data_IF_989644123942
#
_entry.id   IF_989644123942
#
_cell.length_a   1.000
_cell.length_b   1.000
_cell.length_c   1.000
_cell.angle_alpha   90.00
_cell.angle_beta   90.00
_cell.angle_gamma   90.00
#
_symmetry.space_group_name_H-M   'P 1'
#
loop_
_entity.id
_entity.type
_entity.pdbx_description
1 polymer ?
#
# COMPACT_ATOMS: atom_id res chain seq x y z
N UNK A 1 35.41 -19.54 2.96
CA UNK A 1 34.82 -18.54 3.53
C UNK A 1 33.87 -18.04 2.29
N UNK A 2 32.24 -18.30 2.24
CA UNK A 2 30.93 -18.47 1.95
C UNK A 2 30.94 -16.84 1.86
N UNK A 3 30.76 -16.31 0.97
CA UNK A 3 30.42 -15.21 1.05
C UNK A 3 28.42 -15.60 0.63
N UNK A 4 27.65 -15.52 1.84
CA UNK A 4 26.53 -15.62 1.79
C UNK A 4 25.82 -14.32 0.56
N UNK A 5 24.75 -14.99 -0.11
CA UNK A 5 24.33 -13.83 -1.17
C UNK A 5 23.74 -13.27 0.09
N UNK A 6 23.64 -11.77 0.26
CA UNK A 6 22.90 -10.74 0.94
C UNK A 6 21.37 -10.79 -0.11
N UNK A 7 20.64 -11.33 0.31
CA UNK A 7 19.12 -11.01 -0.57
C UNK A 7 19.01 -9.64 0.02
N UNK A 8 18.51 -8.63 -0.78
CA UNK A 8 18.91 -7.33 -0.89
C UNK A 8 17.20 -7.23 -0.39
N UNK A 9 16.91 -7.36 1.50
CA UNK A 9 15.95 -7.29 2.16
C UNK A 9 15.20 -5.64 1.76
N UNK A 10 13.55 -5.95 1.59
CA UNK A 10 13.06 -4.87 0.82
C UNK A 10 12.85 -3.54 2.09
N UNK A 11 13.21 -2.66 1.74
CA UNK A 11 12.91 -1.52 2.92
C UNK A 11 11.63 -1.25 2.99
N UNK A 12 10.85 -0.51 3.78
CA UNK A 12 9.52 -0.09 4.10
C UNK A 12 9.38 0.76 2.92
N UNK A 13 10.08 2.26 2.32
CA UNK A 13 9.92 2.77 0.85
C UNK A 13 9.25 1.45 -0.40
N UNK A 14 10.76 0.78 -0.32
CA UNK A 14 10.26 -0.29 -1.39
C UNK A 14 9.02 -1.11 -1.43
N UNK A 15 8.62 -1.71 -0.35
CA UNK A 15 7.31 -2.37 0.06
C UNK A 15 6.18 -1.25 0.42
N UNK A 16 6.52 0.37 -0.13
CA UNK A 16 5.28 1.23 -0.12
C UNK A 16 4.81 1.12 -1.58
N UNK A 17 6.42 1.36 -2.47
CA UNK A 17 6.10 1.27 -4.00
C UNK A 17 5.54 0.17 -4.78
N UNK A 18 5.97 -0.37 -4.52
CA UNK A 18 5.32 -2.27 -4.68
C UNK A 18 3.91 -2.26 -4.56
N UNK A 19 3.42 -1.78 -3.28
CA UNK A 19 1.96 -1.88 -2.84
C UNK A 19 0.97 -0.93 -3.76
N UNK A 20 1.64 0.04 -3.86
CA UNK A 20 1.20 1.45 -4.47
C UNK A 20 0.99 0.87 -6.36
N UNK A 21 2.00 0.51 -7.26
CA UNK A 21 2.00 -0.20 -8.36
C UNK A 21 1.33 -1.10 -8.12
N UNK A 22 0.74 -2.12 -7.21
CA UNK A 22 -0.40 -3.54 -7.15
C UNK A 22 -2.25 -2.17 -7.17
N UNK A 23 -2.38 -1.14 -7.24
CA UNK A 23 -3.32 -0.82 -7.57
C UNK A 23 -3.65 0.03 -8.96
N UNK A 24 -2.43 0.20 -9.98
CA UNK A 24 -1.79 0.18 -11.30
C UNK A 24 -2.45 -0.97 -12.31
N UNK A 25 -1.67 -2.07 -11.65
CA UNK A 25 -1.41 -3.31 -12.02
C UNK A 25 -3.11 -4.15 -11.98
N UNK A 26 -3.37 -3.68 -10.67
CA UNK A 26 -4.56 -4.66 -10.32
C UNK A 26 -4.33 -6.03 -9.60
N UNK A 27 -3.07 -6.22 -9.45
CA UNK A 27 -2.32 -7.56 -9.18
C UNK A 27 -2.28 -7.61 -7.48
N UNK A 28 -3.42 -8.39 -7.55
CA UNK A 28 -3.57 -8.52 -5.80
C UNK A 28 -2.74 -9.59 -4.92
N UNK A 29 -2.37 -10.46 -5.69
CA UNK A 29 -1.53 -11.82 -5.82
C UNK A 29 -0.35 -11.23 -5.37
N UNK A 30 0.68 -10.26 -6.03
CA UNK A 30 2.03 -10.03 -5.85
C UNK A 30 1.76 -8.84 -4.44
N UNK A 31 0.81 -7.78 -4.79
CA UNK A 31 0.67 -7.28 -3.73
C UNK A 31 0.22 -8.13 -1.90
N UNK A 32 0.03 -9.33 -2.03
CA UNK A 32 -0.79 -9.71 -0.77
C UNK A 32 0.86 -10.62 0.01
N UNK A 33 1.86 -10.85 -1.16
CA UNK A 33 2.87 -11.45 -1.16
C UNK A 33 4.03 -10.89 -0.41
N UNK A 34 3.63 -9.16 0.05
CA UNK A 34 4.33 -7.97 0.34
C UNK A 34 4.20 -8.22 1.91
N UNK A 35 2.60 -8.62 2.10
CA UNK A 35 2.19 -8.81 3.72
C UNK A 35 3.12 -9.82 4.71
N UNK A 36 3.21 -10.02 5.80
CA UNK A 36 3.58 -10.50 6.75
C UNK A 36 1.57 -11.20 7.15
N UNK A 37 2.13 -12.92 7.31
CA UNK A 37 0.99 -13.50 7.56
C UNK A 37 -0.04 -13.08 8.96
N UNK A 38 0.35 -12.49 9.79
CA UNK A 38 -0.66 -11.80 10.71
C UNK A 38 -0.35 -10.31 10.51
N UNK A 39 -0.11 -9.58 9.45
CA UNK A 39 0.20 -8.21 8.97
C UNK A 39 -1.44 -7.30 9.96
N UNK A 40 -1.28 -5.90 9.84
CA UNK A 40 -2.77 -5.37 9.83
C UNK A 40 -2.18 -4.04 9.10
N UNK A 41 -3.68 -3.82 8.33
CA UNK A 41 -3.92 -3.24 7.20
C UNK A 41 -4.96 -2.00 8.05
N UNK A 42 -4.60 -0.81 7.48
CA UNK A 42 -5.98 0.16 8.63
C UNK A 42 -5.52 1.20 7.21
N UNK A 43 -7.25 0.93 6.60
CA UNK A 43 -7.77 2.36 6.08
C UNK A 43 -8.34 2.78 7.13
N UNK A 44 -8.48 4.41 6.50
CA UNK A 44 -9.29 4.88 7.47
C UNK A 44 -10.93 4.96 7.21
N UNK A 45 -11.38 4.61 6.52
CA UNK A 45 -12.91 3.67 6.22
C UNK A 45 -12.91 2.65 7.27
N UNK A 46 -12.51 1.85 7.54
CA UNK A 46 -12.67 0.56 8.08
C UNK A 46 -12.16 0.88 9.49
N UNK A 47 -12.37 -0.47 10.45
CA UNK A 47 -12.13 -0.91 11.33
C UNK A 47 -10.53 -2.19 10.80
N UNK A 48 -9.45 -2.25 11.40
CA UNK A 48 -8.42 -2.90 11.06
C UNK A 48 -8.71 -4.48 10.42
N UNK A 49 -7.82 -4.53 9.55
CA UNK A 49 -8.02 -5.88 8.56
C UNK A 49 -7.01 -6.51 8.94
N UNK A 50 -6.89 -7.83 9.97
CA UNK A 50 -5.88 -8.71 10.28
C UNK A 50 -5.59 -9.94 9.96
N UNK A 51 -4.73 -10.06 9.13
CA UNK A 51 -3.73 -11.54 8.53
C UNK A 51 -4.55 -10.89 6.81
N UNK A 52 -3.36 -11.78 6.16
CA UNK A 52 -2.94 -12.06 4.55
C UNK A 52 -4.83 -12.23 3.87
N UNK A 53 -5.40 -13.14 4.45
CA UNK A 53 -7.02 -13.35 3.59
C UNK A 53 -7.72 -11.97 4.30
N UNK A 54 -7.98 -11.14 4.91
CA UNK A 54 -8.82 -10.21 5.58
C UNK A 54 -8.37 -8.83 4.28
N UNK A 55 -7.14 -8.89 4.26
CA UNK A 55 -6.40 -7.88 3.40
C UNK A 55 -6.70 -7.87 1.83
N UNK A 56 -6.22 -9.08 1.90
CA UNK A 56 -6.38 -9.53 0.29
C UNK A 56 -7.79 -9.32 -0.20
N UNK A 57 -9.01 -9.75 0.85
CA UNK A 57 -10.78 -9.79 0.85
C UNK A 57 -10.57 -8.14 0.43
N UNK A 58 -10.19 -7.38 1.18
CA UNK A 58 -10.26 -5.83 1.05
C UNK A 58 -9.81 -5.27 -0.32
N UNK A 59 -8.37 -6.05 -0.52
CA UNK A 59 -7.75 -5.26 -2.30
C UNK A 59 -8.39 -5.79 -2.94
N UNK A 60 -8.70 -6.59 -3.00
CA UNK A 60 -9.98 -7.39 -4.11
C UNK A 60 -11.09 -6.99 -4.52
N UNK A 61 -11.59 -6.22 -3.46
CA UNK A 61 -12.91 -5.26 -3.45
C UNK A 61 -12.65 -3.72 -4.20
N UNK A 62 -11.59 -3.06 -3.53
CA UNK A 62 -10.97 -2.08 -3.89
C UNK A 62 -10.91 -1.76 -5.23
N UNK A 63 -9.54 -2.92 -6.03
CA UNK A 63 -9.47 -3.08 -7.41
C UNK A 63 -9.97 -3.24 -8.24
N UNK A 64 -11.03 -3.69 -8.21
CA UNK A 64 -12.65 -3.52 -8.71
C UNK A 64 -13.45 -2.69 -9.14
N UNK A 65 -13.24 -1.31 -8.05
CA UNK A 65 -14.24 -0.48 -8.12
C UNK A 65 -13.38 0.80 -9.28
N UNK A 66 -11.70 0.43 -9.42
CA UNK A 66 -11.20 1.90 -9.80
C UNK A 66 -10.99 1.13 -11.68
N UNK A 67 -10.83 2.03 -12.25
CA UNK A 67 -10.77 2.73 -13.73
C UNK A 67 -9.07 2.68 -13.69
N UNK A 68 -8.62 3.92 -13.50
CA UNK A 68 -7.48 4.44 -13.69
C UNK A 68 -6.45 4.92 -12.55
N UNK A 69 -5.68 4.79 -12.02
CA UNK A 69 -5.10 5.21 -11.25
C UNK A 69 -3.93 5.47 -10.89
N UNK A 70 -3.45 6.95 -10.57
CA UNK A 70 -2.06 7.15 -10.85
C UNK A 70 -1.84 7.35 -8.98
N UNK A 71 -0.70 7.40 -8.64
CA UNK A 71 0.11 8.15 -7.42
C UNK A 71 1.64 8.68 -7.77
N UNK A 72 1.40 9.42 -7.00
CA UNK A 72 2.93 10.87 -6.96
C UNK A 72 3.46 10.67 -5.29
N UNK A 73 4.63 10.21 -4.87
CA UNK A 73 5.15 10.27 -3.80
C UNK A 73 5.49 11.70 -3.53
N UNK A 74 5.23 12.58 -2.53
CA UNK A 74 5.53 13.91 -2.20
C UNK A 74 6.60 14.05 -1.33
N UNK A 75 6.40 13.16 -0.48
CA UNK A 75 7.90 12.84 1.01
C UNK A 75 7.79 12.03 1.54
N UNK A 76 8.87 11.44 1.80
CA UNK A 76 9.13 9.82 2.55
C UNK A 76 10.45 10.32 3.83
N UNK A 77 9.96 9.32 4.62
CA UNK A 77 10.91 9.83 5.43
C UNK A 77 10.81 7.99 6.27
N UNK A 78 12.32 7.86 6.90
CA UNK A 78 12.59 6.49 6.97
C UNK A 78 13.33 6.20 8.41
N UNK A 79 12.85 5.75 9.23
CA UNK A 79 13.70 5.18 10.61
C UNK A 79 13.51 3.86 11.00
N UNK A 80 15.32 3.29 10.34
CA UNK A 80 15.05 1.91 10.47
C UNK A 80 14.16 1.03 9.56
N UNK A 81 13.10 0.06 10.30
CA UNK A 81 12.23 -0.17 9.73
C UNK A 81 10.97 0.20 9.63
N UNK A 82 11.00 1.28 9.72
CA UNK A 82 9.70 2.42 9.40
C UNK A 82 9.29 3.39 8.89
N UNK A 83 8.70 3.46 7.72
CA UNK A 83 8.44 4.64 6.99
C UNK A 83 7.32 5.58 6.99
N UNK A 84 7.23 7.01 6.82
CA UNK A 84 6.18 7.50 6.80
C UNK A 84 6.02 8.08 5.24
N UNK A 85 5.25 7.84 3.98
CA UNK A 85 5.11 7.88 2.84
C UNK A 85 4.05 8.98 2.61
N UNK A 86 4.45 10.13 2.35
CA UNK A 86 3.21 11.81 1.79
C UNK A 86 3.22 11.12 0.40
N UNK A 87 1.86 10.83 0.01
CA UNK A 87 1.73 10.76 -1.74
C UNK A 87 0.78 11.40 -2.24
N UNK A 88 -0.07 11.57 -3.42
CA UNK A 88 -1.05 11.99 -4.18
C UNK A 88 -1.51 11.25 -4.74
N UNK A 89 -2.66 10.96 -5.05
CA UNK A 89 -3.57 9.92 -5.30
C UNK A 89 -4.40 10.51 -6.63
N UNK A 90 -4.72 9.68 -7.78
CA UNK A 90 -5.86 10.53 -8.23
C UNK A 90 -6.07 9.32 -8.90
N UNK A 91 -7.94 8.80 -8.85
CA UNK A 91 -8.44 7.77 -9.41
C UNK A 91 -10.01 7.79 -10.20
N UNK A 92 -9.94 7.08 -11.51
CA UNK A 92 -11.24 7.58 -11.61
C UNK A 92 -12.02 6.10 -11.22
N UNK A 93 -13.53 6.16 -11.04
CA UNK A 93 -13.92 5.32 -10.42
C UNK A 93 -15.03 4.90 -11.25
N UNK A 94 -15.04 3.03 -11.49
CA UNK A 94 -15.37 2.40 -12.50
C UNK A 94 -16.98 2.62 -12.81
N UNK A 95 -17.57 2.89 -11.59
CA UNK A 95 -19.00 2.50 -11.60
C UNK A 95 -19.79 3.85 -11.99
N UNK A 96 -18.75 4.92 -11.99
CA UNK A 96 -19.33 6.48 -11.83
C UNK A 96 -18.86 7.35 -13.05
N UNK A 97 -17.46 6.86 -13.35
CA UNK A 97 -16.70 7.74 -14.05
C UNK A 97 -16.16 9.21 -13.66
N UNK A 98 -16.27 9.38 -11.91
CA UNK A 98 -16.09 10.17 -11.57
C UNK A 98 -14.78 9.98 -11.02
N UNK A 99 -13.79 11.27 -10.95
CA UNK A 99 -12.28 11.26 -10.79
C UNK A 99 -12.54 12.33 -9.27
N UNK A 100 -11.58 11.72 -8.54
CA UNK A 100 -11.30 11.64 -7.31
C UNK A 100 -9.69 11.65 -6.76
N UNK A 101 -9.37 13.05 -6.03
CA UNK A 101 -7.58 12.87 -5.46
C UNK A 101 -8.24 12.42 -4.09
N UNK A 102 -6.90 11.94 -3.72
CA UNK A 102 -6.97 11.95 -2.45
C UNK A 102 -5.87 12.14 -1.83
N UNK A 103 -5.45 12.53 -1.08
CA UNK A 103 -4.09 13.03 -0.24
C UNK A 103 -3.55 12.76 1.18
N UNK A 104 -2.83 12.01 1.53
CA UNK A 104 -2.43 11.83 2.22
C UNK A 104 -0.92 11.22 2.90
N UNK A 105 -1.17 9.97 3.72
CA UNK A 105 0.12 9.93 4.42
C UNK A 105 0.31 8.28 4.70
N UNK A 106 0.56 7.32 4.09
CA UNK A 106 0.52 6.26 4.54
C UNK A 106 2.06 5.62 5.58
N UNK A 107 1.87 4.92 6.77
CA UNK A 107 2.84 4.76 7.49
C UNK A 107 3.14 3.27 7.64
N UNK A 108 3.93 2.47 7.34
CA UNK A 108 5.14 1.29 6.93
C UNK A 108 5.53 0.97 8.16
N UNK A 109 5.54 -0.14 8.59
CA UNK A 109 6.03 -1.07 9.54
C UNK A 109 6.63 -2.05 8.66
N UNK A 110 7.83 -2.58 8.67
CA UNK A 110 8.59 -3.55 7.88
C UNK A 110 9.31 -4.29 8.82
N UNK A 111 9.03 -5.98 8.54
CA UNK A 111 10.09 -6.86 9.21
C UNK A 111 10.17 -7.85 8.27
N UNK A 112 11.51 -7.91 8.13
CA UNK A 112 12.04 -9.40 6.86
C UNK A 112 11.63 -9.17 5.73
N UNK A 113 12.18 -8.08 5.45
CA UNK A 113 11.06 -7.41 3.94
C UNK A 113 9.97 -7.21 3.55
N UNK A 114 8.53 -7.81 4.62
CA UNK A 114 7.56 -7.89 4.55
C UNK A 114 6.79 -7.08 5.79
N UNK A 115 5.98 -6.04 4.71
CA UNK A 115 4.71 -5.10 5.69
C UNK A 115 4.08 -6.15 6.85
N UNK A 116 4.59 -5.43 8.11
CA UNK A 116 4.04 -6.27 9.31
C UNK A 116 2.72 -5.10 9.56
N UNK A 117 3.10 -3.85 9.27
CA UNK A 117 1.67 -2.73 9.61
C UNK A 117 1.78 -1.74 8.44
N UNK A 118 0.78 -1.66 7.92
CA UNK A 118 0.32 -0.51 6.98
C UNK A 118 -0.72 0.40 7.57
N UNK A 119 -0.66 1.85 7.89
CA UNK A 119 -1.66 2.08 8.31
C UNK A 119 -1.77 3.82 7.25
N UNK A 120 -2.99 4.17 6.74
CA UNK A 120 -3.58 5.31 5.70
C UNK A 120 -3.97 5.98 6.58
N UNK A 121 -3.79 7.52 6.71
CA UNK A 121 -4.31 8.76 6.86
C UNK A 121 -4.59 9.26 5.35
N UNK A 122 -5.48 9.93 5.35
CA UNK A 122 -6.25 10.83 4.28
C UNK A 122 -7.40 11.26 3.92
N UNK A 123 -7.29 12.41 3.37
CA UNK A 123 -8.87 13.14 3.10
C UNK A 123 -8.79 12.95 1.69
N UNK A 124 -10.20 13.21 0.91
CA UNK A 124 -10.76 12.49 -0.23
C UNK A 124 -11.52 14.33 -1.02
N UNK A 125 -11.28 14.39 -2.38
CA UNK A 125 -12.15 15.72 -2.51
C UNK A 125 -12.49 15.16 -4.42
N UNK A 126 -13.33 15.71 -5.07
CA UNK A 126 -13.68 15.45 -6.09
C UNK A 126 -13.06 16.65 -7.36
N UNK A 127 -13.02 16.54 -8.61
CA UNK A 127 -11.64 17.71 -9.38
C UNK A 127 -11.86 17.41 -10.56
#
# INVERSE_FOLDING_TARGET
MNEGRVFDVKGPVDLFDEYAAGYAHKDVGEVIALFSEDAVFKDPRFNPFVGRQSIKSFLTSEYGKIDEYRVEKLFTCVQGDKAAVEWRIEVKIKATGKKVSLDGVTLIEARNGLIQSLREYYYSYEY
#
